data_IF_063000679577
#
_entry.id   IF_063000679577
#
_cell.length_a   1.000
_cell.length_b   1.000
_cell.length_c   1.000
_cell.angle_alpha   90.00
_cell.angle_beta   90.00
_cell.angle_gamma   90.00
#
_symmetry.space_group_name_H-M   'P 1'
#
loop_
_entity.id
_entity.type
_entity.pdbx_description
1 polymer ?
#
# COMPACT_ATOMS: atom_id res chain seq x y z
N UNK A 1 37.70 -15.17 9.59
CA UNK A 1 37.07 -15.05 8.61
C UNK A 1 37.14 -16.09 7.82
N UNK A 2 35.50 -17.21 7.62
CA UNK A 2 35.55 -18.28 6.94
C UNK A 2 36.04 -18.20 5.57
N UNK A 3 36.41 -19.53 4.82
CA UNK A 3 36.70 -19.18 3.47
C UNK A 3 35.52 -19.12 2.59
N UNK A 4 34.07 -19.36 3.43
CA UNK A 4 33.24 -18.47 2.22
C UNK A 4 32.46 -17.01 2.24
N UNK A 5 33.31 -16.66 3.89
CA UNK A 5 33.02 -14.88 3.98
C UNK A 5 34.31 -14.75 2.86
N UNK A 6 35.64 -15.00 2.73
CA UNK A 6 36.57 -14.86 2.23
C UNK A 6 35.98 -14.95 0.43
N UNK A 7 35.60 -15.70 -0.27
CA UNK A 7 34.73 -15.60 -1.21
C UNK A 7 33.73 -14.80 -1.51
N UNK A 8 32.56 -14.22 -0.74
CA UNK A 8 31.58 -13.72 -0.59
C UNK A 8 32.19 -12.27 -0.81
N UNK A 9 33.36 -11.71 0.08
CA UNK A 9 33.91 -10.90 -0.37
C UNK A 9 34.54 -10.48 -1.19
N UNK A 10 35.86 -11.41 -2.11
CA UNK A 10 36.15 -11.20 -3.25
C UNK A 10 35.10 -11.23 -4.28
N UNK A 11 33.80 -11.06 -4.55
CA UNK A 11 33.04 -11.84 -5.27
C UNK A 11 32.12 -10.10 -5.26
N UNK A 12 32.27 -9.37 -3.83
CA UNK A 12 31.64 -8.14 -3.64
C UNK A 12 32.47 -7.31 -4.21
N UNK A 13 33.95 -6.99 -3.96
CA UNK A 13 34.66 -6.29 -4.01
C UNK A 13 35.03 -6.76 -5.54
N UNK A 14 34.76 -7.49 -6.43
CA UNK A 14 34.82 -7.81 -7.86
C UNK A 14 33.41 -7.06 -8.34
N UNK A 15 32.65 -6.76 -8.09
CA UNK A 15 30.70 -6.76 -8.79
C UNK A 15 30.65 -7.97 -9.36
N UNK A 16 31.04 -9.52 -8.77
CA UNK A 16 30.43 -10.18 -9.38
C UNK A 16 28.95 -10.88 -8.73
N UNK A 17 28.38 -11.61 -9.73
CA UNK A 17 27.12 -12.18 -8.05
C UNK A 17 27.45 -13.19 -7.99
N UNK A 18 26.74 -13.23 -6.58
CA UNK A 18 26.93 -14.58 -5.06
C UNK A 18 25.74 -15.68 -5.78
N UNK A 19 26.37 -16.70 -6.23
CA UNK A 19 25.97 -18.05 -6.31
C UNK A 19 26.29 -18.93 -5.29
N UNK A 20 25.39 -20.12 -5.44
CA UNK A 20 25.15 -21.14 -4.37
C UNK A 20 26.73 -21.93 -4.84
N UNK A 21 26.93 -22.05 -6.20
CA UNK A 21 27.88 -23.34 -6.57
C UNK A 21 29.09 -23.00 -6.76
N UNK A 22 29.14 -21.29 -6.28
CA UNK A 22 30.66 -20.95 -5.76
C UNK A 22 31.36 -20.83 -4.77
N UNK A 23 30.36 -20.92 -3.62
CA UNK A 23 30.63 -21.16 -2.34
C UNK A 23 30.47 -22.60 -2.08
N UNK A 24 29.52 -23.24 -2.50
CA UNK A 24 29.72 -24.80 -2.41
C UNK A 24 28.95 -24.77 -1.21
N UNK A 25 27.71 -25.77 -1.64
CA UNK A 25 26.55 -25.67 0.07
C UNK A 25 27.25 -26.42 1.03
N UNK A 26 28.02 -27.67 0.75
CA UNK A 26 28.36 -28.54 1.96
C UNK A 26 29.89 -27.95 2.26
N UNK A 27 30.47 -26.63 2.17
CA UNK A 27 30.61 -25.98 2.91
C UNK A 27 29.94 -24.55 3.21
N UNK A 28 29.61 -23.94 3.43
CA UNK A 28 28.58 -23.24 3.65
C UNK A 28 27.78 -23.87 4.97
N UNK A 29 26.66 -25.36 4.81
CA UNK A 29 26.25 -25.77 5.75
C UNK A 29 27.68 -25.92 7.36
N UNK A 30 28.65 -26.88 6.61
CA UNK A 30 30.05 -26.89 7.56
C UNK A 30 29.86 -26.12 8.48
N UNK A 31 29.92 -24.55 7.82
CA UNK A 31 30.16 -23.70 8.66
C UNK A 31 28.79 -22.84 9.21
N UNK A 32 28.21 -23.54 9.16
CA UNK A 32 26.81 -22.69 9.80
C UNK A 32 26.81 -22.03 11.18
N UNK A 33 27.37 -22.57 11.95
CA UNK A 33 27.65 -21.79 13.29
C UNK A 33 28.44 -20.25 13.59
N UNK A 34 29.55 -20.41 12.59
CA UNK A 34 29.91 -19.10 12.24
C UNK A 34 29.32 -17.98 11.56
N UNK A 35 28.88 -18.65 10.41
CA UNK A 35 27.97 -18.05 9.76
C UNK A 35 26.58 -17.25 10.08
N UNK A 36 25.89 -17.82 11.22
CA UNK A 36 24.56 -17.44 11.80
C UNK A 36 24.90 -15.78 12.27
N UNK A 37 26.35 -15.66 12.65
CA UNK A 37 26.58 -14.15 12.75
C UNK A 37 27.11 -13.54 12.40
N UNK A 38 27.78 -13.91 11.65
CA UNK A 38 28.46 -12.88 10.22
C UNK A 38 27.62 -12.09 9.66
N UNK A 39 27.97 -11.12 9.12
CA UNK A 39 28.05 -9.68 8.36
C UNK A 39 27.67 -9.56 6.97
N UNK A 40 27.79 -11.32 6.58
CA UNK A 40 27.65 -11.89 4.96
C UNK A 40 26.38 -12.66 5.09
N UNK A 41 25.68 -12.88 6.27
CA UNK A 41 24.78 -13.74 6.44
C UNK A 41 23.98 -13.85 5.58
N UNK A 42 23.26 -12.64 5.43
CA UNK A 42 22.67 -11.98 4.15
C UNK A 42 22.74 -12.39 2.87
N UNK A 43 23.81 -12.46 2.57
CA UNK A 43 24.37 -12.86 0.90
C UNK A 43 24.52 -14.81 0.80
N UNK A 44 24.50 -15.05 2.54
CA UNK A 44 24.35 -16.35 2.55
C UNK A 44 22.91 -17.07 1.95
N UNK A 45 22.17 -15.96 3.11
CA UNK A 45 20.19 -16.20 2.96
C UNK A 45 20.13 -16.32 1.23
N UNK A 46 20.86 -15.13 0.29
CA UNK A 46 20.42 -15.03 -0.97
C UNK A 46 20.83 -16.11 -1.85
N UNK A 47 21.78 -16.47 -1.44
CA UNK A 47 22.28 -17.34 -2.58
C UNK A 47 21.66 -18.98 -2.18
N UNK A 48 21.75 -19.20 -0.80
CA UNK A 48 20.54 -20.28 -0.88
C UNK A 48 19.30 -20.14 -1.46
N UNK A 49 18.45 -18.87 -0.61
CA UNK A 49 16.77 -18.74 -1.25
C UNK A 49 17.08 -19.04 -2.37
N UNK A 50 18.07 -18.40 -3.60
CA UNK A 50 17.88 -18.64 -5.12
C UNK A 50 18.24 -19.33 -5.77
N UNK A 51 18.76 -20.88 -5.07
CA UNK A 51 19.25 -21.80 -5.52
C UNK A 51 18.22 -23.05 -4.83
N UNK A 52 17.29 -22.67 -4.04
CA UNK A 52 16.76 -23.43 -2.86
C UNK A 52 16.05 -25.46 -3.97
N UNK A 53 15.92 -25.01 -4.94
CA UNK A 53 14.77 -26.08 -6.05
C UNK A 53 16.34 -27.28 -5.75
N UNK A 54 17.62 -26.90 -6.33
CA UNK A 54 18.32 -27.49 -6.64
C UNK A 54 19.54 -28.02 -5.48
N UNK A 55 19.38 -27.95 -3.77
CA UNK A 55 20.08 -27.73 -2.64
C UNK A 55 19.96 -29.53 -2.68
N UNK A 56 21.34 -29.79 -2.20
CA UNK A 56 20.80 -31.53 -1.65
C UNK A 56 20.54 -31.37 0.16
N UNK A 57 20.75 -30.40 0.87
CA UNK A 57 20.49 -30.53 1.72
C UNK A 57 19.29 -29.87 2.16
N UNK A 58 18.12 -29.34 1.77
CA UNK A 58 17.15 -28.33 2.17
C UNK A 58 17.05 -27.97 3.75
N UNK A 59 17.20 -29.06 4.28
CA UNK A 59 16.54 -29.02 6.02
C UNK A 59 17.78 -28.84 6.60
N UNK A 60 19.08 -28.14 6.29
CA UNK A 60 20.34 -28.05 6.83
C UNK A 60 20.51 -26.59 6.80
N UNK A 61 20.15 -26.42 5.31
CA UNK A 61 19.60 -24.86 4.73
C UNK A 61 18.96 -24.11 5.69
N UNK A 62 17.85 -25.03 5.66
CA UNK A 62 16.27 -24.06 6.42
C UNK A 62 17.14 -23.82 7.95
N UNK A 63 17.30 -24.92 8.49
CA UNK A 63 17.96 -24.52 9.57
C UNK A 63 19.01 -23.75 9.91
N UNK A 64 19.89 -23.39 9.59
CA UNK A 64 21.17 -22.66 9.33
C UNK A 64 20.70 -21.26 8.81
N UNK A 65 19.56 -20.73 8.41
CA UNK A 65 18.97 -19.43 7.93
C UNK A 65 17.83 -19.09 9.26
N UNK A 66 16.99 -19.80 10.13
CA UNK A 66 16.38 -20.32 11.21
C UNK A 66 17.33 -19.81 12.23
N UNK A 67 18.44 -20.33 12.28
CA UNK A 67 19.26 -19.79 13.45
C UNK A 67 19.49 -18.48 13.43
N UNK A 68 20.24 -18.14 12.12
CA UNK A 68 20.78 -16.57 12.08
C UNK A 68 19.58 -15.72 11.89
N UNK A 69 18.13 -15.69 11.69
CA UNK A 69 16.83 -14.99 11.72
C UNK A 69 16.49 -15.11 13.58
N UNK A 70 17.52 -15.98 14.28
CA UNK A 70 16.91 -16.17 15.53
C UNK A 70 17.63 -15.27 16.28
N UNK A 71 18.93 -15.39 15.74
CA UNK A 71 20.04 -14.80 16.49
C UNK A 71 21.51 -13.58 15.90
N UNK A 72 21.02 -13.40 15.10
CA UNK A 72 21.93 -12.37 14.29
C UNK A 72 21.99 -10.76 14.87
N UNK A 73 23.09 -9.90 15.39
CA UNK A 73 22.95 -9.51 15.91
C UNK A 73 22.86 -7.90 15.22
N UNK A 74 23.04 -8.07 13.74
CA UNK A 74 22.71 -6.85 13.04
C UNK A 74 21.43 -6.97 12.10
N UNK A 75 20.75 -5.67 12.32
CA UNK A 75 19.46 -5.35 11.72
C UNK A 75 19.50 -5.46 10.19
N UNK A 76 20.79 -4.82 9.78
CA UNK A 76 20.99 -4.26 8.01
C UNK A 76 20.89 -6.07 7.59
N UNK A 77 21.77 -6.86 8.11
CA UNK A 77 21.75 -8.30 7.75
C UNK A 77 20.40 -9.23 7.51
N UNK A 78 19.97 -8.85 9.00
CA UNK A 78 18.60 -9.29 9.23
C UNK A 78 17.46 -8.77 8.29
N UNK A 79 17.36 -7.65 8.13
CA UNK A 79 16.45 -7.36 6.85
C UNK A 79 17.40 -7.68 5.09
N UNK A 80 18.17 -8.05 4.97
CA UNK A 80 19.06 -8.52 4.09
C UNK A 80 18.42 -9.61 3.68
N UNK A 81 18.96 -10.53 4.13
CA UNK A 81 17.85 -11.89 4.97
C UNK A 81 16.69 -12.09 4.46
N UNK A 82 15.37 -10.97 5.36
CA UNK A 82 14.47 -11.48 4.80
C UNK A 82 13.95 -11.29 3.81
N UNK A 83 14.62 -9.83 3.26
CA UNK A 83 14.52 -9.73 1.41
C UNK A 83 14.88 -10.98 0.80
N UNK A 84 15.48 -11.15 0.71
CA UNK A 84 16.45 -12.77 0.08
C UNK A 84 15.86 -13.76 -0.05
N UNK A 85 14.63 -14.08 1.26
CA UNK A 85 13.80 -15.20 1.55
C UNK A 85 12.47 -14.67 0.59
N UNK A 86 11.79 -13.42 1.25
CA UNK A 86 10.95 -12.83 0.36
C UNK A 86 10.93 -12.90 -1.35
N UNK A 87 12.07 -12.72 -2.04
CA UNK A 87 12.48 -12.15 -3.63
C UNK A 87 12.19 -14.24 -4.21
N UNK A 88 12.70 -15.02 -2.99
CA UNK A 88 12.95 -16.49 -3.64
C UNK A 88 12.39 -17.36 -2.38
N UNK A 89 11.21 -17.44 -2.16
CA UNK A 89 10.71 -17.68 -0.98
C UNK A 89 10.91 -19.45 -1.42
N UNK A 90 11.61 -20.18 -0.45
CA UNK A 90 11.24 -21.66 -0.43
C UNK A 90 9.81 -22.47 0.49
N UNK A 91 9.65 -23.34 0.17
CA UNK A 91 8.22 -24.04 -0.47
C UNK A 91 7.66 -24.22 1.43
N UNK A 92 8.29 -24.28 2.08
CA UNK A 92 8.15 -24.17 3.36
C UNK A 92 8.48 -22.95 4.00
N UNK A 93 7.83 -21.92 4.64
CA UNK A 93 8.68 -20.81 5.58
C UNK A 93 7.92 -20.54 6.85
N UNK A 94 7.45 -22.22 7.18
CA UNK A 94 7.56 -22.35 8.99
C UNK A 94 8.53 -22.16 9.87
N UNK A 95 9.53 -22.39 9.14
CA UNK A 95 10.93 -22.49 10.43
C UNK A 95 11.12 -21.01 10.25
N UNK A 96 11.63 -20.25 9.18
CA UNK A 96 11.73 -18.95 9.80
C UNK A 96 10.73 -17.77 10.10
N UNK A 97 8.91 -18.14 9.58
CA UNK A 97 7.85 -17.63 10.77
C UNK A 97 8.95 -18.04 12.02
N UNK A 98 8.60 -19.10 12.73
CA UNK A 98 9.15 -19.30 14.22
C UNK A 98 10.16 -18.62 14.71
N UNK A 99 11.29 -18.79 14.02
CA UNK A 99 12.43 -18.32 14.36
C UNK A 99 11.86 -16.63 14.42
N UNK A 100 11.53 -15.61 13.85
CA UNK A 100 11.34 -14.38 13.69
C UNK A 100 9.89 -13.98 14.43
N UNK A 101 9.34 -15.18 15.26
CA UNK A 101 8.30 -14.69 16.08
C UNK A 101 8.86 -15.38 17.26
N UNK A 102 10.01 -15.64 17.45
CA UNK A 102 11.33 -15.57 18.87
C UNK A 102 11.86 -14.74 18.95
N UNK A 103 12.54 -14.22 18.01
CA UNK A 103 13.16 -13.13 17.61
C UNK A 103 12.43 -11.98 17.93
N UNK A 104 11.60 -11.68 17.79
CA UNK A 104 10.24 -10.53 18.11
C UNK A 104 9.99 -10.20 19.47
N UNK A 105 9.75 -11.39 20.24
CA UNK A 105 9.72 -11.68 21.58
C UNK A 105 10.78 -11.68 22.62
N UNK A 106 11.48 -11.56 21.96
CA UNK A 106 13.00 -11.38 22.37
C UNK A 106 13.59 -9.96 23.31
N UNK A 107 12.89 -9.96 24.39
CA UNK A 107 12.43 -8.45 24.92
C UNK A 107 14.22 -8.20 25.62
N UNK A 108 15.69 -8.95 25.19
CA UNK A 108 16.87 -8.87 26.06
C UNK A 108 17.61 -8.36 24.02
N UNK A 109 16.76 -8.20 23.04
CA UNK A 109 17.16 -7.93 21.88
C UNK A 109 17.60 -6.37 21.69
N UNK A 110 17.95 -5.61 20.89
CA UNK A 110 18.02 -4.72 20.78
C UNK A 110 16.59 -4.27 19.96
N UNK A 111 15.51 -3.21 20.19
CA UNK A 111 14.28 -2.69 19.85
C UNK A 111 14.45 -2.77 17.70
N UNK A 112 15.00 -2.15 17.49
CA UNK A 112 15.37 -2.28 16.28
C UNK A 112 15.36 -3.27 15.56
N UNK A 113 15.74 -4.79 16.18
CA UNK A 113 15.77 -6.09 15.35
C UNK A 113 14.82 -6.79 15.40
N UNK A 114 13.93 -6.33 17.08
CA UNK A 114 12.91 -6.78 17.25
C UNK A 114 11.54 -6.43 15.78
N UNK A 115 11.70 -5.26 15.91
CA UNK A 115 10.88 -4.70 14.73
C UNK A 115 11.17 -5.37 13.41
N UNK A 116 12.55 -5.15 13.46
CA UNK A 116 12.80 -6.10 11.85
C UNK A 116 12.28 -7.30 11.74
N UNK A 117 12.19 -8.09 12.41
CA UNK A 117 11.62 -9.88 12.74
C UNK A 117 10.20 -9.20 12.52
N UNK A 118 9.37 -8.47 13.20
CA UNK A 118 8.02 -8.20 12.78
C UNK A 118 7.95 -7.85 11.66
N UNK A 119 8.49 -6.92 11.19
CA UNK A 119 8.45 -6.98 9.31
C UNK A 119 8.79 -8.01 8.64
N UNK A 120 9.52 -8.94 9.27
CA UNK A 120 9.67 -10.50 8.33
C UNK A 120 8.53 -10.66 8.22
N UNK A 121 8.33 -11.12 9.41
CA UNK A 121 6.89 -11.97 9.62
C UNK A 121 5.45 -11.11 9.04
N UNK A 122 5.24 -10.12 8.91
CA UNK A 122 4.70 -9.03 8.27
C UNK A 122 4.85 -9.32 6.46
N UNK A 123 5.68 -8.98 5.95
CA UNK A 123 6.60 -9.70 4.39
C UNK A 123 6.36 -10.87 4.23
N UNK A 124 6.34 -12.07 4.95
CA UNK A 124 6.42 -13.40 4.58
C UNK A 124 4.61 -13.76 4.94
N UNK A 125 3.79 -13.36 5.84
CA UNK A 125 2.65 -13.17 5.32
C UNK A 125 1.87 -12.44 4.35
N UNK A 126 2.72 -11.69 3.67
CA UNK A 126 1.80 -10.80 2.50
C UNK A 126 2.13 -12.15 1.42
N UNK A 127 2.93 -12.81 1.66
CA UNK A 127 3.76 -13.72 0.95
C UNK A 127 2.44 -14.68 0.56
N UNK A 128 2.04 -15.71 2.20
CA UNK A 128 1.38 -16.17 2.10
C UNK A 128 0.36 -15.83 3.61
N UNK A 129 -1.05 -15.80 3.46
CA UNK A 129 -1.64 -15.19 4.37
C UNK A 129 -1.74 -16.55 5.65
N UNK A 130 -1.71 -17.51 5.59
CA UNK A 130 -1.61 -18.44 6.38
C UNK A 130 -0.70 -17.79 7.69
N UNK A 131 0.21 -17.01 7.69
CA UNK A 131 1.11 -16.52 8.63
C UNK A 131 0.66 -15.28 9.25
N UNK A 132 -0.52 -14.80 8.62
CA UNK A 132 -1.28 -13.01 9.34
C UNK A 132 -1.06 -13.25 10.66
N UNK A 133 -1.91 -14.41 11.26
CA UNK A 133 -2.08 -14.43 12.59
C UNK A 133 -1.01 -14.34 13.80
N UNK A 134 -0.07 -14.24 12.80
CA UNK A 134 1.78 -14.46 13.95
C UNK A 134 2.75 -13.30 13.88
N UNK A 135 2.53 -12.53 12.59
CA UNK A 135 3.00 -10.81 12.22
C UNK A 135 1.97 -10.29 12.73
N UNK A 136 0.33 -10.42 12.93
CA UNK A 136 -0.80 -9.50 13.67
C UNK A 136 -0.71 -9.54 15.29
N UNK A 137 -0.48 -10.57 15.68
CA UNK A 137 -0.28 -11.21 16.97
C UNK A 137 1.48 -9.71 17.66
N UNK A 138 2.47 -10.22 16.62
CA UNK A 138 3.62 -10.17 16.86
C UNK A 138 3.85 -7.93 16.98
N UNK A 139 2.67 -7.43 15.55
CA UNK A 139 3.06 -5.95 15.72
C UNK A 139 2.01 -5.82 17.18
N UNK A 140 1.05 -6.10 17.62
CA UNK A 140 0.65 -5.60 18.60
C UNK A 140 1.18 -5.50 20.34
N UNK A 141 2.46 -6.82 20.05
CA UNK A 141 3.24 -7.17 21.53
C UNK A 141 4.56 -6.02 21.35
N UNK A 142 4.83 -5.05 20.16
CA UNK A 142 5.82 -4.20 19.99
C UNK A 142 5.23 -3.10 20.70
N UNK A 143 4.28 -2.88 21.37
CA UNK A 143 3.91 -1.51 21.79
C UNK A 143 4.84 -0.90 23.18
N UNK A 144 5.72 -1.96 23.51
CA UNK A 144 6.69 -1.87 24.64
C UNK A 144 8.07 -1.14 23.87
N UNK A 145 7.90 -0.75 22.78
CA UNK A 145 9.17 -0.54 21.79
C UNK A 145 9.31 0.88 21.89
N UNK A 146 10.53 1.30 22.10
CA UNK A 146 11.00 2.60 22.18
C UNK A 146 11.66 3.27 20.97
N UNK A 147 12.15 4.25 20.72
CA UNK A 147 13.23 5.23 19.83
C UNK A 147 12.22 5.43 18.53
N UNK A 148 12.21 6.64 18.34
CA UNK A 148 11.70 7.39 17.04
C UNK A 148 11.49 6.35 16.00
N UNK A 149 12.85 5.82 15.35
CA UNK A 149 12.59 4.90 14.21
C UNK A 149 12.02 3.62 14.67
N UNK A 150 11.80 3.16 15.85
CA UNK A 150 11.03 2.16 15.75
C UNK A 150 9.93 2.18 16.06
N UNK A 151 9.38 3.29 16.67
CA UNK A 151 7.74 3.70 16.39
C UNK A 151 7.59 4.09 15.19
N UNK A 152 8.23 4.87 14.65
CA UNK A 152 7.92 5.20 12.94
C UNK A 152 7.48 3.93 12.42
N UNK A 153 8.17 2.71 12.25
CA UNK A 153 8.45 2.02 11.55
C UNK A 153 7.30 0.88 12.16
N UNK A 154 6.57 0.95 13.64
CA UNK A 154 5.80 -0.15 13.92
C UNK A 154 4.31 0.74 13.60
N UNK A 155 4.31 1.78 13.68
CA UNK A 155 3.00 2.60 12.64
C UNK A 155 2.53 2.29 11.45
N UNK A 156 4.25 2.25 10.86
CA UNK A 156 3.69 1.52 9.59
C UNK A 156 3.55 0.20 9.39
N UNK A 157 3.89 -0.39 10.11
CA UNK A 157 3.19 -1.72 10.00
C UNK A 157 1.44 -2.41 10.54
N UNK A 158 1.47 -1.16 12.14
CA UNK A 158 0.30 -1.28 11.77
C UNK A 158 -0.99 -0.81 11.05
N UNK A 159 -0.45 0.16 10.44
CA UNK A 159 -1.73 1.06 9.06
C UNK A 159 -1.23 -0.75 8.30
N UNK A 160 -0.31 -0.97 7.62
CA UNK A 160 -0.67 -2.50 6.94
C UNK A 160 -1.08 -3.11 7.12
N UNK A 161 -0.75 -3.95 8.56
CA UNK A 161 -2.02 -4.92 9.48
C UNK A 161 -3.19 -4.88 8.75
N UNK A 162 -3.72 -3.31 9.34
CA UNK A 162 -5.31 -3.34 8.98
C UNK A 162 -5.39 -3.20 7.34
N UNK A 163 -4.25 -2.55 6.36
CA UNK A 163 -5.09 -2.26 5.18
C UNK A 163 -4.75 -3.32 4.42
N UNK A 164 -4.00 -4.84 4.82
CA UNK A 164 -4.12 -6.05 3.94
C UNK A 164 -4.82 -7.15 4.65
N UNK A 165 -5.42 -7.04 6.01
CA UNK A 165 -5.61 -8.31 6.75
C UNK A 165 -6.42 -7.51 7.46
N UNK A 166 -7.28 -6.60 7.64
CA UNK A 166 -8.32 -5.76 8.19
C UNK A 166 -8.43 -6.08 9.88
N UNK A 167 -7.28 -5.70 10.38
CA UNK A 167 -6.55 -6.28 11.91
C UNK A 167 -7.51 -5.20 12.63
N UNK A 168 -7.97 -4.79 13.42
CA UNK A 168 -8.94 -3.49 14.21
C UNK A 168 -7.97 -3.21 15.24
N UNK A 169 -7.31 -3.90 15.59
CA UNK A 169 -6.19 -4.03 17.16
C UNK A 169 -5.05 -3.21 16.65
N UNK A 170 -4.62 -2.88 15.27
CA UNK A 170 -3.52 -2.22 14.59
C UNK A 170 -4.26 -0.82 14.81
N UNK A 171 -5.63 -0.74 14.31
CA UNK A 171 -5.95 0.91 14.78
C UNK A 171 -5.74 0.99 16.02
N UNK A 172 -6.10 0.36 16.95
CA UNK A 172 -6.40 0.72 18.18
C UNK A 172 -5.19 1.24 18.74
N UNK A 173 -3.98 0.23 17.95
CA UNK A 173 -2.24 0.55 18.93
C UNK A 173 -1.85 2.24 17.80
N UNK A 174 -2.29 1.97 16.77
CA UNK A 174 -2.20 3.55 16.02
C UNK A 174 -2.50 4.79 17.17
N UNK A 175 -3.90 4.80 17.77
CA UNK A 175 -4.44 5.44 18.57
C UNK A 175 -3.60 5.52 19.71
N UNK A 176 -3.11 4.47 19.74
CA UNK A 176 -2.73 4.55 21.55
C UNK A 176 -1.24 5.76 21.00
N UNK A 177 -0.57 4.73 20.13
CA UNK A 177 0.87 5.55 19.56
C UNK A 177 0.64 7.15 19.40
N UNK A 178 -0.96 7.36 18.98
CA UNK A 178 -0.97 8.93 18.46
C UNK A 178 -0.91 9.28 19.92
N UNK A 179 -0.73 9.24 20.81
CA UNK A 179 -0.86 10.00 22.47
C UNK A 179 0.75 9.90 22.80
N UNK A 180 1.71 9.69 22.28
CA UNK A 180 3.12 9.39 22.77
C UNK A 180 4.19 9.51 22.11
N UNK A 181 5.34 9.33 21.94
CA UNK A 181 6.34 10.37 21.64
C UNK A 181 6.48 10.26 20.07
N UNK A 182 5.62 8.78 19.63
CA UNK A 182 5.08 8.36 17.67
C UNK A 182 4.06 9.71 17.04
N UNK A 183 3.53 10.24 18.24
CA UNK A 183 2.24 10.99 18.00
C UNK A 183 2.12 11.48 16.17
N UNK A 184 2.95 12.13 15.59
CA UNK A 184 3.47 12.64 14.50
C UNK A 184 3.09 11.84 13.15
N UNK A 185 3.87 10.50 13.56
CA UNK A 185 3.63 9.56 12.48
C UNK A 185 2.68 8.65 12.66
N UNK A 186 1.84 8.14 14.17
CA UNK A 186 1.18 7.67 14.56
C UNK A 186 -0.31 8.13 13.86
N UNK A 187 -0.20 9.48 13.98
CA UNK A 187 -1.36 10.21 13.78
C UNK A 187 -1.94 10.11 11.83
N UNK A 188 -0.76 10.45 11.39
CA UNK A 188 -1.00 10.48 9.81
C UNK A 188 -0.98 9.07 9.69
N UNK A 189 -0.61 8.10 10.42
CA UNK A 189 -1.05 6.59 9.81
C UNK A 189 -2.45 5.79 9.65
N UNK A 190 -2.37 6.82 11.00
CA UNK A 190 -4.52 6.53 11.40
C UNK A 190 -5.40 7.50 10.44
N UNK A 191 -4.79 8.08 9.80
CA UNK A 191 -5.39 9.28 8.94
C UNK A 191 -5.19 8.76 7.39
N UNK A 192 -4.25 7.82 7.37
CA UNK A 192 -4.02 7.00 5.94
C UNK A 192 -5.29 5.93 6.10
N UNK A 193 -5.34 5.05 7.37
CA UNK A 193 -6.59 4.46 7.48
C UNK A 193 -7.59 4.46 7.65
N UNK A 194 -8.16 5.82 7.82
CA UNK A 194 -8.98 6.47 8.02
C UNK A 194 -9.56 6.89 6.81
N UNK A 195 -8.63 7.50 5.70
CA UNK A 195 -8.87 7.70 4.02
C UNK A 195 -9.00 6.62 3.70
N UNK A 196 -8.59 5.71 3.71
CA UNK A 196 -9.16 4.54 3.01
C UNK A 196 -10.43 4.11 3.17
N UNK A 197 -10.87 3.70 4.73
CA UNK A 197 -12.15 3.69 5.13
C UNK A 197 -12.91 4.48 4.33
N UNK A 198 -12.96 5.60 4.27
CA UNK A 198 -13.85 6.65 3.59
C UNK A 198 -14.16 6.58 2.46
N UNK A 199 -13.38 5.86 1.64
CA UNK A 199 -13.28 5.79 0.44
C UNK A 199 -14.20 4.10 0.10
N UNK A 200 -14.29 3.92 0.82
CA UNK A 200 -15.44 2.53 0.99
C UNK A 200 -17.24 3.07 1.40
N UNK A 201 -17.26 4.44 1.75
CA UNK A 201 -18.20 4.42 2.24
C UNK A 201 -19.37 4.32 0.67
N UNK A 202 -20.78 3.84 1.71
CA UNK A 202 -21.98 3.19 0.84
C UNK A 202 -22.52 4.67 0.13
N UNK A 203 -22.42 5.74 0.48
CA UNK A 203 -22.74 7.09 0.11
C UNK A 203 -21.87 7.79 0.00
N UNK A 204 -22.02 8.86 -0.75
CA UNK A 204 -21.40 10.18 -0.95
C UNK A 204 -21.01 10.93 0.06
N UNK A 205 -22.45 11.08 1.04
CA UNK A 205 -22.07 11.41 2.61
C UNK A 205 -21.58 10.72 3.46
N UNK A 206 -21.29 9.47 3.54
CA UNK A 206 -20.65 8.81 4.52
C UNK A 206 -19.50 8.95 3.83
N UNK A 207 -18.84 8.59 2.78
CA UNK A 207 -17.21 9.41 2.14
C UNK A 207 -16.84 10.44 2.60
N UNK A 208 -17.77 11.87 2.54
CA UNK A 208 -17.80 12.89 3.42
C UNK A 208 -17.49 12.84 4.44
N UNK A 209 -18.04 12.48 5.21
CA UNK A 209 -17.83 11.81 6.88
C UNK A 209 -16.97 11.40 7.03
N UNK A 210 -16.41 9.91 6.76
CA UNK A 210 -15.44 9.85 6.58
C UNK A 210 -14.17 10.23 6.41
N UNK A 211 -14.08 10.70 5.20
CA UNK A 211 -13.01 11.97 4.80
C UNK A 211 -12.86 13.05 5.63
N UNK A 212 -13.57 13.40 7.09
CA UNK A 212 -13.42 15.05 7.61
C UNK A 212 -13.08 13.66 9.00
N UNK A 213 -13.51 12.41 9.19
CA UNK A 213 -12.34 11.98 9.96
C UNK A 213 -10.76 12.07 10.23
N UNK A 214 -10.29 11.75 8.73
CA UNK A 214 -9.44 11.37 8.01
C UNK A 214 -8.30 12.92 8.36
N UNK A 215 -8.94 14.01 7.79
CA UNK A 215 -8.35 15.02 7.85
C UNK A 215 -7.89 15.57 9.31
N UNK A 216 -8.98 14.90 10.66
CA UNK A 216 -8.48 15.78 11.97
C UNK A 216 -7.36 14.92 12.05
N UNK A 217 -7.07 13.97 11.62
CA UNK A 217 -5.50 12.66 12.18
C UNK A 217 -4.43 13.30 11.00
N UNK A 218 -4.76 14.03 10.01
CA UNK A 218 -3.48 14.44 9.26
C UNK A 218 -3.30 15.86 10.18
N UNK A 219 -3.97 16.55 10.42
CA UNK A 219 -3.90 17.86 11.57
C UNK A 219 -3.18 17.54 12.65
N UNK A 220 -3.56 16.58 13.55
CA UNK A 220 -3.23 16.09 14.44
C UNK A 220 -1.25 15.57 14.30
N UNK A 221 -1.31 14.75 13.02
CA UNK A 221 -0.32 15.19 12.71
C UNK A 221 0.77 15.66 12.37
N UNK A 222 0.18 17.08 11.51
CA UNK A 222 0.82 18.45 11.15
C UNK A 222 1.42 19.12 12.31
N UNK A 223 0.24 19.40 13.44
CA UNK A 223 0.71 19.91 14.57
C UNK A 223 1.72 19.49 15.39
N UNK A 224 1.99 18.07 15.25
CA UNK A 224 2.85 17.13 15.95
C UNK A 224 4.43 17.58 16.20
N UNK A 225 4.99 18.19 14.48
CA UNK A 225 5.88 18.14 13.79
C UNK A 225 5.91 19.28 12.83
N UNK A 226 6.78 20.50 12.94
CA UNK A 226 6.54 21.25 11.83
C UNK A 226 6.73 21.15 10.10
N UNK A 227 7.74 20.36 10.67
CA UNK A 227 7.98 19.78 8.68
C UNK A 227 7.55 18.81 8.41
N UNK A 228 6.10 17.99 8.60
CA UNK A 228 5.57 17.48 8.16
C UNK A 228 4.17 17.70 6.83
N UNK A 229 5.36 17.97 5.51
CA UNK A 229 4.46 18.54 4.55
C UNK A 229 3.62 17.09 3.82
N UNK A 230 3.90 15.95 3.79
CA UNK A 230 2.97 14.76 3.42
C UNK A 230 1.81 14.88 4.63
N UNK A 231 1.55 15.08 5.62
CA UNK A 231 0.49 15.08 6.50
C UNK A 231 -0.64 16.78 6.09
N UNK A 232 0.14 17.67 5.70
CA UNK A 232 -0.49 18.76 4.77
C UNK A 232 -1.08 18.10 3.68
N UNK A 233 -0.65 17.81 2.70
CA UNK A 233 -0.63 17.36 1.64
C UNK A 233 -1.55 16.64 1.73
N UNK A 234 -2.04 15.59 2.10
CA UNK A 234 -3.62 15.25 2.35
C UNK A 234 -4.28 15.41 3.45
N UNK A 235 -4.24 16.18 4.12
CA UNK A 235 -5.04 17.27 4.73
C UNK A 235 -5.76 18.18 3.71
N UNK A 236 -5.43 19.01 3.02
CA UNK A 236 -5.75 19.76 1.85
C UNK A 236 -5.97 18.73 0.75
N UNK A 237 -5.74 17.75 0.33
CA UNK A 237 -6.65 16.56 -0.56
C UNK A 237 -7.90 16.54 0.38
N UNK A 238 -8.17 16.05 1.59
CA UNK A 238 -9.16 15.23 2.35
C UNK A 238 -10.09 16.56 2.23
N UNK A 239 -9.89 17.45 2.21
CA UNK A 239 -10.77 18.52 2.62
C UNK A 239 -11.34 18.95 1.21
N UNK A 240 -10.47 18.94 0.38
CA UNK A 240 -11.05 18.97 -1.15
C UNK A 240 -12.04 18.03 -1.51
N UNK A 241 -11.83 16.63 -1.55
CA UNK A 241 -12.22 15.85 -1.63
C UNK A 241 -13.64 15.28 -0.74
N UNK A 242 -13.69 15.92 0.41
CA UNK A 242 -14.79 16.20 1.43
C UNK A 242 -15.88 16.90 1.30
N UNK A 243 -15.62 18.53 0.39
CA UNK A 243 -16.56 19.31 -0.10
C UNK A 243 -17.03 18.23 -1.17
N UNK A 244 -16.33 18.15 -2.15
CA UNK A 244 -16.60 17.75 -3.24
C UNK A 244 -17.67 16.32 -2.98
N UNK A 245 -17.36 15.89 -2.52
CA UNK A 245 -18.37 14.75 -1.89
C UNK A 245 -19.75 15.02 -1.13
N UNK A 246 -19.83 16.20 0.01
CA UNK A 246 -21.12 17.03 -0.01
C UNK A 246 -21.99 17.25 -0.70
N UNK A 247 -20.93 18.41 -1.26
CA UNK A 247 -21.62 19.69 -2.09
C UNK A 247 -21.72 19.51 -3.81
N UNK A 248 -20.87 18.94 -4.41
CA UNK A 248 -20.47 18.74 -5.30
C UNK A 248 -19.32 19.70 -5.86
N UNK A 249 -19.42 20.39 -5.26
CA UNK A 249 -18.59 21.77 -5.28
C UNK A 249 -16.94 21.30 -5.56
N UNK A 250 -16.49 22.31 -6.30
CA UNK A 250 -15.09 22.03 -6.42
C UNK A 250 -14.04 22.70 -5.42
N UNK A 251 -12.78 22.45 -5.36
CA UNK A 251 -12.13 23.07 -4.47
C UNK A 251 -11.84 24.44 -4.79
N UNK A 252 -11.05 25.56 -4.15
CA UNK A 252 -11.18 26.71 -4.52
C UNK A 252 -9.89 26.69 -5.34
N UNK A 253 -9.37 27.72 -6.59
CA UNK A 253 -8.46 27.84 -6.79
C UNK A 253 -6.86 27.77 -6.18
N UNK A 254 -7.50 28.48 -4.94
CA UNK A 254 -6.36 28.96 -4.31
C UNK A 254 -5.68 27.12 -3.14
N UNK A 255 -6.95 26.41 -2.72
CA UNK A 255 -6.78 25.57 -2.56
C UNK A 255 -5.97 24.48 -3.69
N UNK A 256 -6.22 24.43 -4.54
CA UNK A 256 -5.99 23.72 -5.46
C UNK A 256 -3.74 24.24 -6.05
N UNK A 257 -3.52 25.42 -5.84
CA UNK A 257 -2.58 26.14 -5.84
C UNK A 257 -1.27 25.63 -4.67
N UNK A 258 -1.66 25.25 -3.62
CA UNK A 258 -1.66 25.08 -2.40
C UNK A 258 -0.92 23.28 -2.44
N UNK A 259 -1.89 22.90 -2.97
CA UNK A 259 -2.02 21.27 -2.94
C UNK A 259 -0.97 20.81 -3.87
N UNK A 260 -1.01 21.96 -5.33
CA UNK A 260 0.03 21.41 -6.51
C UNK A 260 1.31 21.94 -5.89
N UNK A 261 1.63 23.17 -4.82
CA UNK A 261 3.57 23.54 -4.52
C UNK A 261 3.63 22.55 -3.37
N UNK A 262 2.57 22.04 -2.42
CA UNK A 262 3.01 21.02 -1.72
C UNK A 262 3.61 19.96 -2.20
N UNK A 263 2.50 19.35 -3.10
CA UNK A 263 3.14 17.89 -3.95
C UNK A 263 4.45 17.91 -4.00
N UNK A 264 4.93 19.28 -5.03
CA UNK A 264 5.67 19.44 -5.64
C UNK A 264 7.00 19.74 -4.98
N UNK A 265 6.93 20.72 -3.95
CA UNK A 265 7.89 20.85 -2.69
C UNK A 265 8.19 19.14 -2.20
N UNK A 266 7.36 18.46 -1.91
CA UNK A 266 7.09 16.93 -0.88
C UNK A 266 8.37 16.14 -2.29
N UNK A 267 8.14 16.25 -3.63
CA UNK A 267 8.64 15.22 -4.21
C UNK A 267 10.20 15.43 -4.36
N UNK A 268 10.57 17.14 -4.17
CA UNK A 268 11.97 17.63 -4.51
C UNK A 268 12.70 17.33 -3.39
N UNK A 269 12.10 17.69 -2.32
CA UNK A 269 12.78 17.80 -0.63
C UNK A 269 12.52 16.85 0.05
N UNK A 270 11.16 16.30 0.30
CA UNK A 270 11.37 15.13 1.54
C UNK A 270 11.88 13.94 1.30
N UNK A 271 12.42 13.61 2.41
CA UNK A 271 13.16 11.96 2.37
C UNK A 271 12.43 10.90 2.72
N UNK A 272 12.48 9.57 1.64
CA UNK A 272 11.82 8.83 2.42
C UNK A 272 11.61 8.35 3.34
N UNK A 273 10.26 7.84 3.34
CA UNK A 273 9.80 7.56 4.84
C UNK A 273 10.56 6.78 5.19
N UNK A 274 10.92 6.90 6.69
CA UNK A 274 11.86 5.83 7.51
C UNK A 274 10.95 4.49 7.67
N UNK A 275 11.93 3.49 7.80
CA UNK A 275 11.26 2.13 7.13
C UNK A 275 12.45 1.46 6.42
N UNK A 276 11.59 0.45 6.33
CA UNK A 276 12.73 -0.79 5.59
C UNK A 276 11.69 -0.62 4.17
N UNK A 277 12.83 -0.85 2.58
CA UNK A 277 12.75 -0.26 1.65
C UNK A 277 11.40 -0.58 0.84
N UNK A 278 11.11 -2.09 1.34
CA UNK A 278 9.98 -3.06 0.55
C UNK A 278 8.36 -1.98 1.47
N UNK A 279 8.48 -1.48 2.16
CA UNK A 279 7.15 -0.45 3.02
C UNK A 279 7.46 0.84 2.18
N UNK A 280 8.37 1.46 1.06
CA UNK A 280 8.06 2.33 0.72
C UNK A 280 7.31 2.21 -0.88
N UNK A 281 6.21 2.94 -1.01
CA UNK A 281 5.54 3.07 -1.93
C UNK A 281 6.15 2.56 -3.90
N UNK A 282 5.83 1.73 -4.78
CA UNK A 282 6.56 1.80 -6.05
C UNK A 282 6.98 3.27 -6.09
N UNK A 283 7.93 3.36 -6.99
CA UNK A 283 8.51 4.24 -7.37
C UNK A 283 7.18 5.28 -8.50
N UNK A 284 6.84 4.27 -9.74
CA UNK A 284 5.47 4.78 -9.45
C UNK A 284 3.87 5.41 -9.45
N UNK A 285 4.27 4.98 -8.01
CA UNK A 285 2.79 5.87 -7.28
C UNK A 285 2.89 7.37 -6.93
N UNK A 286 3.88 7.43 -6.99
CA UNK A 286 4.16 9.82 -7.65
C UNK A 286 3.41 10.18 -8.50
N UNK A 287 3.08 9.32 -9.69
CA UNK A 287 2.85 9.58 -11.32
C UNK A 287 1.49 9.93 -11.04
N UNK A 288 0.38 8.65 -10.06
CA UNK A 288 -0.95 9.54 -9.70
C UNK A 288 -1.27 10.37 -9.04
N UNK A 289 -0.61 11.10 -8.38
CA UNK A 289 -0.69 12.40 -7.78
C UNK A 289 -1.00 13.49 -9.12
N UNK A 290 -0.06 13.64 -10.35
CA UNK A 290 0.04 14.31 -11.26
C UNK A 290 -1.78 14.45 -11.87
N UNK A 291 -2.04 13.15 -12.18
CA UNK A 291 -3.15 12.69 -13.01
C UNK A 291 -4.08 12.96 -11.82
N UNK A 292 -4.46 13.16 -10.51
CA UNK A 292 -5.10 13.45 -9.23
C UNK A 292 -5.42 15.16 -9.55
N UNK A 293 -4.43 15.39 -9.26
CA UNK A 293 -4.07 16.89 -9.22
C UNK A 293 -4.72 17.85 -10.51
N UNK A 294 -4.50 17.13 -11.76
CA UNK A 294 -4.67 17.49 -13.02
C UNK A 294 -6.39 17.43 -13.16
N UNK A 295 -6.85 16.26 -12.59
CA UNK A 295 -8.50 16.22 -12.98
C UNK A 295 -9.01 17.05 -12.41
N UNK A 296 -8.62 17.36 -10.66
CA UNK A 296 -9.12 18.14 -9.30
C UNK A 296 -9.03 19.58 -10.75
N UNK A 297 -7.94 20.18 -11.15
CA UNK A 297 -8.12 21.01 -11.62
C UNK A 297 -8.91 21.28 -12.87
N UNK A 298 -9.42 20.31 -13.96
CA UNK A 298 -10.28 20.29 -14.62
C UNK A 298 -11.77 20.77 -13.49
N UNK A 299 -11.54 20.11 -13.35
CA UNK A 299 -12.83 20.00 -12.40
C UNK A 299 -13.56 21.53 -11.80
N UNK A 300 -12.15 22.37 -11.38
CA UNK A 300 -12.05 23.51 -10.87
C UNK A 300 -12.65 24.29 -11.87
N UNK A 301 -11.88 23.99 -13.29
CA UNK A 301 -11.92 25.28 -14.25
C UNK A 301 -13.44 25.28 -14.77
N UNK A 302 -14.11 24.09 -14.35
CA UNK A 302 -15.50 23.72 -14.75
C UNK A 302 -16.38 24.76 -13.71
N UNK A 303 -15.93 24.71 -12.40
CA UNK A 303 -16.73 25.50 -11.68
C UNK A 303 -17.96 25.08 -10.85
N UNK A 304 -19.13 26.07 -11.03
CA UNK A 304 -20.39 25.29 -10.64
C UNK A 304 -21.41 24.28 -11.48
N UNK A 305 -20.48 24.03 -13.11
CA UNK A 305 -20.93 23.22 -13.61
C UNK A 305 -20.29 21.60 -13.61
N UNK A 306 -19.77 21.71 -12.45
CA UNK A 306 -19.52 20.47 -12.06
C UNK A 306 -20.61 19.58 -12.01
N UNK A 307 -20.21 18.42 -12.43
CA UNK A 307 -21.77 17.64 -12.45
C UNK A 307 -21.59 16.30 -11.35
N UNK A 308 -22.33 15.71 -10.20
CA UNK A 308 -22.22 14.19 -9.28
C UNK A 308 -21.20 13.79 -9.77
N UNK A 309 -20.99 13.28 -11.90
CA UNK A 309 -20.00 12.59 -12.11
C UNK A 309 -18.77 13.24 -12.31
N UNK A 310 -18.30 14.38 -12.28
CA UNK A 310 -17.04 14.93 -12.20
C UNK A 310 -16.43 14.70 -10.60
N UNK A 311 -17.34 14.48 -9.78
CA UNK A 311 -16.89 14.12 -8.47
C UNK A 311 -16.44 12.89 -7.56
N UNK A 312 -17.27 11.86 -8.93
CA UNK A 312 -17.15 10.58 -8.92
C UNK A 312 -15.68 10.10 -9.04
N UNK A 313 -15.70 10.85 -10.56
CA UNK A 313 -14.36 10.27 -11.29
C UNK A 313 -12.78 10.74 -10.23
N UNK A 314 -12.89 11.73 -9.69
CA UNK A 314 -11.44 12.46 -8.60
C UNK A 314 -11.96 11.35 -7.93
N UNK A 315 -12.97 10.96 -6.81
CA UNK A 315 -13.16 10.11 -5.57
C UNK A 315 -12.30 8.52 -6.37
N UNK A 316 -12.35 8.52 -7.65
CA UNK A 316 -11.81 7.16 -8.48
C UNK A 316 -10.45 7.38 -8.20
N UNK A 317 -9.90 8.23 -8.83
CA UNK A 317 -8.65 8.76 -8.74
C UNK A 317 -7.78 8.74 -7.37
N UNK A 318 -8.62 9.28 -6.27
CA UNK A 318 -8.22 8.96 -4.88
C UNK A 318 -8.18 8.15 -4.83
N UNK A 319 -8.89 6.71 -4.75
CA UNK A 319 -8.98 5.29 -4.82
C UNK A 319 -7.56 4.95 -5.39
N UNK A 320 -7.41 5.48 -6.75
CA UNK A 320 -6.38 4.94 -7.44
C UNK A 320 -4.74 4.96 -6.47
N UNK A 321 -4.83 6.40 -6.22
CA UNK A 321 -3.82 6.73 -6.09
C UNK A 321 -3.54 6.21 -4.67
N UNK A 322 -4.37 6.14 -3.58
CA UNK A 322 -4.49 5.67 -2.56
C UNK A 322 -3.97 4.27 -2.47
N UNK A 323 -4.35 3.16 -3.32
CA UNK A 323 -3.97 2.08 -3.50
C UNK A 323 -2.29 1.90 -4.23
N UNK A 324 -1.94 2.86 -4.72
CA UNK A 324 -1.24 2.79 -5.73
C UNK A 324 0.03 3.12 -4.25
N UNK A 325 0.29 4.40 -3.48
CA UNK A 325 0.99 4.97 -2.38
C UNK A 325 0.88 3.96 -0.89
N UNK A 326 -0.31 3.20 -0.93
CA UNK A 326 -0.37 2.44 -0.04
C UNK A 326 0.53 1.16 -0.14
N UNK A 327 0.77 0.96 -1.95
CA UNK A 327 0.82 -0.51 -2.35
C UNK A 327 2.34 -0.56 -1.66
N UNK A 328 2.58 -2.03 -1.15
CA UNK A 328 4.20 -2.65 -0.59
C UNK A 328 4.62 -3.71 -1.47
N UNK A 329 6.07 -3.43 -1.66
CA UNK A 329 6.66 -5.00 -2.55
C UNK A 329 5.98 -5.93 -1.35
N UNK A 330 5.95 -7.42 -1.73
CA UNK A 330 6.41 -8.67 -1.48
C UNK A 330 7.01 -9.61 -1.60
N UNK A 331 7.96 -9.59 -3.15
CA UNK A 331 9.04 -9.47 -3.56
C UNK A 331 9.57 -9.16 -5.05
N UNK A 332 10.35 -9.41 -5.75
CA UNK A 332 11.22 -8.43 -6.53
C UNK A 332 10.10 -8.05 -7.48
N UNK A 333 9.13 -8.05 -8.18
CA UNK A 333 8.22 -8.06 -8.66
C UNK A 333 6.30 -7.81 -9.02
N UNK A 334 6.46 -8.01 -7.27
CA UNK A 334 4.82 -8.35 -7.23
C UNK A 334 4.15 -7.22 -5.81
N UNK A 335 3.59 -6.30 -5.50
CA UNK A 335 3.03 -5.59 -4.77
C UNK A 335 1.51 -6.19 -4.28
N UNK A 336 1.60 -5.97 -3.04
CA UNK A 336 0.32 -6.02 -2.31
C UNK A 336 0.15 -4.60 -2.41
N UNK A 337 -1.50 -4.91 -2.82
CA UNK A 337 -2.33 -3.42 -2.91
C UNK A 337 -3.47 -3.14 -1.87
N UNK A 338 -3.71 -2.64 -1.04
CA UNK A 338 -4.83 -2.76 -0.06
C UNK A 338 -6.35 -3.17 -0.21
N UNK A 339 -6.95 -3.67 0.23
CA UNK A 339 -8.23 -4.55 -0.31
C UNK A 339 -9.57 -3.50 -0.33
N UNK A 340 -8.85 -2.32 -1.13
CA UNK A 340 -10.16 -1.19 -0.81
C UNK A 340 -11.58 -1.32 -1.75
N UNK A 341 -12.67 -2.00 -1.00
CA UNK A 341 -13.48 -1.86 -1.91
C UNK A 341 -14.82 -0.65 -2.22
N UNK A 342 -14.09 0.47 -2.81
CA UNK A 342 -14.71 1.76 -3.06
C UNK A 342 -15.84 1.56 -4.22
N UNK A 343 -17.03 0.45 -3.91
CA UNK A 343 -17.88 -0.41 -5.32
C UNK A 343 -18.43 1.10 -5.66
N UNK A 344 -19.12 1.69 -4.70
CA UNK A 344 -19.77 3.10 -4.98
C UNK A 344 -18.68 4.07 -5.85
N UNK A 345 -17.74 4.40 -5.69
CA UNK A 345 -16.81 4.97 -5.86
C UNK A 345 -16.65 5.13 -7.11
N UNK A 346 -16.05 3.92 -7.48
CA UNK A 346 -15.50 3.21 -8.32
C UNK A 346 -16.22 3.06 -9.65
N UNK A 347 -17.88 2.60 -9.51
CA UNK A 347 -18.80 2.91 -10.01
C UNK A 347 -19.14 3.80 -11.21
N UNK A 348 -19.80 4.72 -10.24
CA UNK A 348 -19.82 6.23 -10.30
C UNK A 348 -18.76 6.81 -11.56
N UNK A 349 -17.18 6.93 -10.65
CA UNK A 349 -16.17 7.05 -11.74
C UNK A 349 -16.18 6.77 -12.83
N UNK A 350 -16.46 5.42 -13.66
CA UNK A 350 -16.63 5.03 -14.61
C UNK A 350 -17.53 5.32 -15.34
N UNK A 351 -19.11 5.86 -14.59
CA UNK A 351 -19.90 6.29 -15.81
C UNK A 351 -19.71 7.41 -15.67
N UNK A 352 -19.04 8.32 -14.94
CA UNK A 352 -18.70 9.72 -15.18
C UNK A 352 -17.29 9.81 -16.28
N UNK A 353 -16.68 9.10 -16.24
CA UNK A 353 -15.86 9.21 -17.25
C UNK A 353 -16.11 8.77 -18.49
N UNK A 354 -17.18 7.57 -18.95
CA UNK A 354 -18.31 7.40 -20.28
C UNK A 354 -19.07 8.61 -20.66
N UNK A 355 -19.36 9.59 -19.36
CA UNK A 355 -19.72 10.75 -19.85
C UNK A 355 -19.59 11.70 -20.58
N UNK A 356 -17.83 11.92 -19.91
CA UNK A 356 -17.04 12.64 -20.97
C UNK A 356 -16.43 12.57 -21.91
N UNK A 357 -16.30 10.86 -22.42
CA UNK A 357 -16.07 10.44 -23.86
C UNK A 357 -17.41 10.83 -24.30
N UNK A 358 -18.56 10.62 -24.20
CA UNK A 358 -19.83 10.54 -24.91
C UNK A 358 -19.87 12.61 -25.41
N UNK A 359 -19.62 13.44 -24.53
CA UNK A 359 -19.37 14.78 -24.02
C UNK A 359 -18.50 15.24 -25.66
N UNK A 360 -17.37 14.90 -25.08
CA UNK A 360 -16.21 15.21 -26.40
C UNK A 360 -16.22 15.22 -27.67
N UNK A 361 -16.86 14.70 -28.34
CA UNK A 361 -17.70 14.91 -29.53
C UNK A 361 -17.30 14.08 -30.83
N UNK A 362 -16.96 12.68 -29.83
CA UNK A 362 -16.61 11.51 -30.63
C UNK A 362 -17.51 10.54 -31.10
N UNK A 363 -18.86 11.01 -30.75
CA UNK A 363 -19.61 10.24 -31.11
C UNK A 363 -21.22 10.61 -31.84
N UNK A 364 -22.15 10.46 -32.82
CA UNK A 364 -23.15 10.82 -33.69
C UNK A 364 -24.24 10.76 -32.50
N UNK A 365 -24.78 12.36 -32.05
CA UNK A 365 -25.79 13.04 -31.36
C UNK A 365 -26.70 12.05 -30.90
N UNK A 366 -27.61 10.94 -31.45
CA UNK A 366 -28.51 10.08 -30.88
C UNK A 366 -27.84 9.41 -30.22
N UNK A 367 -26.51 8.62 -30.74
CA UNK A 367 -25.94 7.41 -29.75
C UNK A 367 -25.47 8.37 -28.36
N UNK A 368 -24.79 9.52 -28.11
CA UNK A 368 -24.53 10.16 -27.06
C UNK A 368 -25.93 10.44 -26.64
N UNK A 369 -26.73 10.90 -26.65
CA UNK A 369 -28.22 11.16 -25.99
C UNK A 369 -28.76 9.50 -25.41
N UNK A 370 -28.30 8.47 -25.92
CA UNK A 370 -29.04 7.32 -25.45
C UNK A 370 -28.19 6.77 -24.40
N UNK A 371 -26.69 7.19 -24.77
CA UNK A 371 -25.60 6.53 -23.97
C UNK A 371 -25.86 7.39 -22.31
N UNK A 372 -26.47 8.86 -22.72
CA UNK A 372 -26.11 9.84 -21.15
C UNK A 372 -27.50 9.41 -20.38
N UNK A 373 -28.81 8.50 -21.35
CA UNK A 373 -30.24 7.71 -21.06
C UNK A 373 -29.17 6.67 -19.90
N UNK A 374 -28.79 5.44 -20.21
CA UNK A 374 -28.56 4.58 -19.83
C UNK A 374 -27.82 4.68 -18.87
N UNK A 375 -26.93 6.16 -18.63
CA UNK A 375 -25.59 6.30 -17.56
C UNK A 375 -26.65 6.94 -16.58
N UNK A 376 -27.43 7.70 -16.71
CA UNK A 376 -28.85 7.81 -15.66
C UNK A 376 -29.60 6.85 -14.79
N UNK A 377 -30.03 5.95 -16.40
CA UNK A 377 -30.44 5.03 -15.38
C UNK A 377 -29.83 4.01 -14.56
N UNK A 378 -28.40 3.90 -14.99
CA UNK A 378 -27.62 2.93 -14.02
C UNK A 378 -27.01 3.50 -12.60
N UNK A 379 -27.08 5.06 -13.00
CA UNK A 379 -26.44 5.67 -11.94
C UNK A 379 -27.97 5.99 -10.63
N UNK A 380 -28.90 5.97 -11.22
CA UNK A 380 -30.02 6.04 -10.59
C UNK A 380 -30.66 4.66 -9.38
N UNK A 381 -30.36 3.44 -10.09
CA UNK A 381 -29.93 2.08 -9.41
C UNK A 381 -28.91 1.81 -8.57
N UNK A 382 -28.10 2.50 -8.85
CA UNK A 382 -26.99 1.93 -8.04
C UNK A 382 -26.99 2.07 -6.18
N UNK A 383 -28.16 3.20 -6.00
CA UNK A 383 -28.55 3.53 -4.93
C UNK A 383 -29.61 3.01 -3.98
N UNK A 384 -30.32 1.65 -4.42
CA UNK A 384 -31.46 1.46 -4.34
C UNK A 384 -31.13 -0.06 -3.38
N UNK A 385 -31.61 0.01 -2.38
CA UNK A 385 -31.45 -1.10 -1.47
C UNK A 385 -31.84 -2.80 -1.96
N UNK A 386 -31.10 -3.53 -1.70
CA UNK A 386 -30.99 -4.83 -2.40
C UNK A 386 -31.78 -5.37 -2.26
N UNK A 387 -32.82 -5.94 -3.62
CA UNK A 387 -33.95 -6.10 -3.86
C UNK A 387 -34.87 -5.45 -4.80
N UNK A 388 -34.50 -4.15 -5.25
CA UNK A 388 -34.72 -3.33 -6.20
C UNK A 388 -33.99 -3.04 -7.42
N UNK A 389 -33.03 -4.17 -7.58
CA UNK A 389 -32.29 -3.65 -8.95
C UNK A 389 -33.55 -3.96 -9.71
N UNK A 390 -33.21 -3.22 -10.95
CA UNK A 390 -34.27 -3.64 -11.90
C UNK A 390 -33.81 -4.40 -12.89
N UNK A 391 -34.38 -5.43 -13.33
CA UNK A 391 -34.41 -6.56 -14.36
C UNK A 391 -34.54 -5.26 -15.78
N UNK A 392 -32.83 -5.51 -16.10
CA UNK A 392 -32.25 -4.92 -16.99
C UNK A 392 -33.02 -5.83 -18.17
N UNK A 393 -34.36 -4.98 -18.65
CA UNK A 393 -34.92 -5.30 -19.98
C UNK A 393 -33.96 -4.17 -20.96
N UNK A 394 -33.58 -5.15 -21.67
CA UNK A 394 -32.77 -4.45 -23.15
C UNK A 394 -33.40 -3.98 -23.90
N UNK A 395 -33.90 -2.64 -24.27
CA UNK A 395 -34.72 -2.51 -25.31
C UNK A 395 -33.80 -2.66 -26.75
N UNK A 396 -34.39 -3.94 -27.10
CA UNK A 396 -33.79 -4.29 -28.73
C UNK A 396 -34.25 -3.14 -29.77
N UNK A 397 -32.97 -3.48 -30.67
CA UNK A 397 -33.29 -2.24 -31.57
C UNK A 397 -34.57 -2.08 -32.15
N UNK A 398 -35.10 -1.10 -32.62
CA UNK A 398 -36.32 -0.84 -33.39
C UNK A 398 -36.23 -1.05 -34.17
N UNK A 399 -36.53 -2.10 -34.72
CA UNK A 399 -36.91 -2.23 -36.03
C UNK A 399 -37.73 -1.47 -37.19
N UNK A 400 -37.04 -0.81 -37.79
CA UNK A 400 -37.23 0.19 -38.58
C UNK A 400 -38.24 -0.54 -40.16
N UNK A 401 -39.65 -0.61 -40.18
CA UNK A 401 -40.60 -1.15 -40.90
C UNK A 401 -39.86 -0.41 -42.33
N UNK A 402 -38.92 -1.33 -43.18
CA UNK A 402 -39.09 -0.68 -44.69
C UNK A 402 -40.06 -0.73 -45.07
N UNK A 403 -40.65 0.65 -45.55
CA UNK A 403 -41.53 0.59 -46.34
C UNK A 403 -41.25 0.56 -48.15
N UNK A 404 -41.72 -0.41 -48.81
CA UNK A 404 -42.00 -0.91 -50.06
C UNK A 404 -42.44 0.75 -51.14
N UNK A 405 -41.23 0.41 -52.06
CA UNK A 405 -41.37 0.64 -52.99
C UNK A 405 -41.71 -0.07 -54.22
N UNK A 406 -42.96 0.28 -54.61
CA UNK A 406 -43.88 -0.47 -56.18
C UNK A 406 -43.13 0.27 -57.21
N UNK A 407 -43.56 -0.34 -58.45
CA UNK A 407 -43.20 0.58 -59.73
C UNK A 407 -44.81 1.20 -60.07
#
# INVERSE_FOLDING_TARGET
MSPVEQEIRRRVIADEPIRLKDLGEHAVLAQAEALVHSRMFGDVVAALAADWADLDDPDGASALIADGLKGNPDRLVLAHAIGALAENPPPDLRRFVQALEVRSRDTSSDPLARIEAVAGLMRLALLDSRWARFALASVVMLEDVEGPWANAMLCRLAALAYEQFHDSEAVQLLEKLASGEGVSEAAFQRGMVSFGQALEGATFNAVADGLHEAARWFQTSEEAAEDRRDARLYRLLTDALSSLARHGEPPTAAVMEELRTTAVVRALWDRPRPGAKWLQPPPEAELDWILLIENMTSAVSRGRSCTGTDAAVVLADAVRLYRSIRGVMRGASSAAKPSVQAGLVLVHGMLGAVERWASGGGLPTDAAAMLQTNITTIASSLGAPPGKSLRTTWPGPATSKASCWPV
#
